data_IF_249691282707
#
_entry.id   IF_249691282707
#
_cell.length_a   1.000
_cell.length_b   1.000
_cell.length_c   1.000
_cell.angle_alpha   90.00
_cell.angle_beta   90.00
_cell.angle_gamma   90.00
#
_symmetry.space_group_name_H-M   'P 1'
#
loop_
_entity.id
_entity.type
_entity.pdbx_description
1 polymer ?
#
# COMPACT_ATOMS: atom_id res chain seq x y z
N UNK A 1 -8.88 7.67 8.44
CA UNK A 1 -10.29 7.50 8.93
C UNK A 1 -9.95 7.99 10.56
N UNK A 2 -9.16 7.64 11.45
CA UNK A 2 -8.97 8.04 12.79
C UNK A 2 -8.21 9.39 12.75
N UNK A 3 -7.41 9.81 12.00
CA UNK A 3 -6.75 10.74 11.62
C UNK A 3 -7.76 11.99 10.97
N UNK A 4 -8.67 11.63 10.09
CA UNK A 4 -9.70 12.70 9.47
C UNK A 4 -10.66 13.02 10.81
N UNK A 5 -11.19 11.68 11.42
CA UNK A 5 -11.84 12.36 12.84
C UNK A 5 -11.36 13.16 13.88
N UNK A 6 -10.09 13.06 13.82
CA UNK A 6 -9.41 13.52 15.06
C UNK A 6 -9.27 15.02 14.64
N UNK A 7 -8.46 15.21 13.67
CA UNK A 7 -8.53 16.76 12.61
C UNK A 7 -9.71 17.49 12.44
N UNK A 8 -10.79 16.81 11.91
CA UNK A 8 -11.97 17.56 12.35
C UNK A 8 -12.43 17.72 13.33
N UNK A 9 -12.61 16.94 14.12
CA UNK A 9 -13.21 17.15 15.75
C UNK A 9 -12.31 18.22 16.43
N UNK A 10 -11.15 18.79 16.03
CA UNK A 10 -10.30 19.24 17.16
C UNK A 10 -10.84 20.56 16.66
N UNK A 11 -10.98 21.52 17.88
CA UNK A 11 -10.81 22.80 17.51
C UNK A 11 -10.11 23.66 17.76
N UNK A 12 -8.76 23.89 16.81
CA UNK A 12 -7.37 24.32 16.64
C UNK A 12 -7.88 25.37 15.27
N UNK A 13 -7.52 26.71 15.28
CA UNK A 13 -7.76 26.99 13.92
C UNK A 13 -6.54 27.44 13.28
N UNK A 14 -5.43 27.19 14.15
CA UNK A 14 -3.94 26.97 13.61
C UNK A 14 -3.45 25.41 13.34
N UNK A 15 -4.23 24.42 12.61
CA UNK A 15 -4.19 23.38 12.64
C UNK A 15 -3.80 22.84 10.74
N UNK A 16 -2.71 22.19 10.56
CA UNK A 16 -2.71 21.40 9.46
C UNK A 16 -2.13 20.28 9.61
N UNK A 17 -2.50 19.35 8.42
CA UNK A 17 -2.77 17.73 8.11
C UNK A 17 -1.34 17.88 6.85
N UNK A 18 -0.26 17.12 6.70
CA UNK A 18 0.11 17.08 5.52
C UNK A 18 0.78 15.23 5.95
N UNK A 19 1.51 14.84 4.73
CA UNK A 19 1.89 13.85 4.92
C UNK A 19 3.64 14.09 5.08
N UNK A 20 4.30 12.99 5.75
CA UNK A 20 5.75 13.54 6.66
C UNK A 20 6.72 13.77 5.40
N UNK A 21 7.02 13.02 4.84
CA UNK A 21 8.13 13.03 3.45
C UNK A 21 7.98 14.56 2.50
N UNK A 22 6.39 15.17 2.35
CA UNK A 22 6.23 16.66 1.88
C UNK A 22 6.61 18.06 3.00
N UNK A 23 6.30 17.32 4.24
CA UNK A 23 6.75 18.26 4.85
C UNK A 23 8.50 18.32 5.28
N UNK A 24 8.72 17.35 5.39
CA UNK A 24 10.30 17.13 5.09
C UNK A 24 11.15 18.25 3.91
N UNK A 25 10.12 18.00 2.79
CA UNK A 25 10.80 18.75 1.78
C UNK A 25 10.37 20.55 2.07
N UNK A 26 9.69 20.66 2.88
CA UNK A 26 9.17 22.05 3.20
C UNK A 26 10.15 22.73 3.81
N UNK A 27 10.67 21.92 5.02
CA UNK A 27 11.51 22.16 6.16
C UNK A 27 12.89 22.09 5.41
N UNK A 28 13.44 21.42 4.40
CA UNK A 28 14.43 21.79 4.15
C UNK A 28 14.58 22.87 2.93
N UNK A 29 13.81 22.91 2.26
CA UNK A 29 13.28 24.81 1.31
C UNK A 29 13.53 25.23 2.26
N UNK A 30 13.03 25.84 3.47
CA UNK A 30 12.53 26.58 4.44
C UNK A 30 14.48 26.80 5.16
N UNK A 31 15.22 25.74 5.32
CA UNK A 31 17.00 25.59 5.98
C UNK A 31 17.53 26.26 4.62
N UNK A 32 17.00 26.07 3.79
CA UNK A 32 18.28 26.40 2.20
C UNK A 32 17.89 27.90 1.98
N UNK A 33 16.75 28.23 2.45
CA UNK A 33 15.89 29.69 1.87
C UNK A 33 16.99 30.48 3.31
N UNK A 34 16.74 30.21 4.30
CA UNK A 34 17.29 31.33 5.34
C UNK A 34 18.86 30.97 5.39
N UNK A 35 19.99 29.59 5.33
CA UNK A 35 20.95 30.05 4.70
C UNK A 35 21.56 30.83 3.65
N UNK A 36 20.56 30.83 2.65
CA UNK A 36 20.86 31.75 1.55
C UNK A 36 20.40 33.21 2.00
N UNK A 37 19.49 33.61 2.44
CA UNK A 37 19.55 35.01 3.08
C UNK A 37 20.93 35.42 3.85
N UNK A 38 21.46 34.46 4.88
CA UNK A 38 22.21 34.73 5.68
C UNK A 38 23.92 34.04 5.22
N UNK A 39 24.06 34.17 3.66
CA UNK A 39 25.40 34.21 3.56
C UNK A 39 26.25 34.81 3.78
N UNK A 40 26.54 36.02 4.70
CA UNK A 40 27.49 36.49 5.32
C UNK A 40 27.75 35.81 6.87
N UNK A 41 27.56 34.85 7.80
CA UNK A 41 28.18 34.27 8.47
C UNK A 41 27.98 34.99 9.70
N UNK A 42 26.70 35.54 9.85
CA UNK A 42 26.21 36.28 10.54
C UNK A 42 24.67 35.96 11.43
N UNK A 43 24.42 34.52 10.85
CA UNK A 43 23.50 34.38 10.71
C UNK A 43 23.11 32.70 11.74
N UNK A 44 24.05 32.06 12.32
CA UNK A 44 23.87 31.37 13.26
C UNK A 44 23.43 29.96 12.69
N UNK A 45 22.87 28.93 13.78
CA UNK A 45 21.80 28.10 13.13
C UNK A 45 20.87 28.22 12.37
N UNK A 46 20.04 27.52 11.25
CA UNK A 46 18.74 27.32 10.65
C UNK A 46 18.22 26.87 10.91
N UNK A 47 18.06 25.94 12.09
CA UNK A 47 17.11 25.09 13.05
C UNK A 47 16.20 25.95 13.80
N UNK A 48 16.66 26.84 14.67
CA UNK A 48 15.55 27.24 15.66
C UNK A 48 14.78 28.43 14.84
N UNK A 49 15.60 29.28 14.23
CA UNK A 49 14.57 30.11 13.17
C UNK A 49 13.65 29.20 12.21
N UNK A 50 14.06 28.14 11.47
CA UNK A 50 13.11 27.76 11.07
C UNK A 50 11.78 27.06 11.74
N UNK A 51 12.68 26.39 13.03
CA UNK A 51 11.27 25.87 13.83
C UNK A 51 9.84 27.05 14.49
N UNK A 52 10.97 27.98 14.66
CA UNK A 52 10.12 29.14 14.60
C UNK A 52 8.84 29.41 13.70
N UNK A 53 9.77 29.76 12.62
CA UNK A 53 8.48 30.11 11.02
C UNK A 53 7.29 29.08 11.34
N UNK A 54 8.01 28.06 11.42
CA UNK A 54 6.34 26.96 11.29
C UNK A 54 5.80 26.64 12.91
N UNK A 55 6.28 26.84 13.59
CA UNK A 55 5.47 26.91 14.90
C UNK A 55 4.66 28.57 15.28
N UNK A 56 4.72 29.59 14.22
CA UNK A 56 4.51 30.46 14.32
C UNK A 56 2.67 30.61 13.22
N UNK A 57 2.72 29.59 12.13
CA UNK A 57 1.53 28.83 11.05
C UNK A 57 0.83 27.90 12.00
N UNK A 58 1.44 27.03 12.91
CA UNK A 58 0.80 25.92 13.14
C UNK A 58 1.04 25.59 14.93
N UNK A 59 -0.32 25.84 15.22
CA UNK A 59 -0.49 24.89 16.76
C UNK A 59 -0.64 23.75 16.82
N UNK A 60 -0.70 23.12 15.68
CA UNK A 60 -1.03 21.28 15.78
C UNK A 60 -0.66 21.10 14.15
N UNK A 61 0.39 20.29 13.68
CA UNK A 61 0.67 19.56 13.09
C UNK A 61 0.06 18.18 13.31
N UNK A 62 -0.37 17.39 12.20
CA UNK A 62 -0.66 15.58 11.93
C UNK A 62 0.01 15.27 10.54
N UNK A 63 0.62 14.82 10.85
CA UNK A 63 1.38 13.85 10.18
C UNK A 63 0.87 12.11 9.50
N UNK A 64 0.38 12.52 8.19
CA UNK A 64 0.43 10.83 7.67
C UNK A 64 1.80 10.12 7.28
N UNK A 65 1.86 9.16 7.54
CA UNK A 65 2.79 8.05 7.43
C UNK A 65 4.07 8.34 7.88
N UNK A 66 4.19 8.45 9.45
CA UNK A 66 5.49 9.11 9.86
C UNK A 66 6.63 7.99 10.08
N UNK A 67 7.42 8.62 8.80
CA UNK A 67 8.58 7.81 8.67
C UNK A 67 10.16 8.23 8.09
N UNK A 68 10.99 7.92 8.79
CA UNK A 68 12.43 8.49 8.62
C UNK A 68 12.94 7.23 7.39
N UNK A 69 14.14 7.77 6.99
CA UNK A 69 14.25 7.11 5.77
C UNK A 69 15.74 7.01 5.55
N UNK A 70 15.68 8.43 5.87
CA UNK A 70 17.94 8.49 5.20
C UNK A 70 18.22 9.82 6.78
N UNK A 71 19.19 9.98 6.29
CA UNK A 71 20.65 10.28 7.51
C UNK A 71 19.72 11.98 7.55
N UNK A 72 19.83 12.09 6.40
CA UNK A 72 19.88 14.14 6.68
C UNK A 72 18.32 14.09 6.88
N UNK A 73 17.26 14.06 6.90
CA UNK A 73 16.01 13.54 7.05
C UNK A 73 16.11 13.54 8.84
N UNK A 74 16.87 12.05 9.78
CA UNK A 74 16.85 11.45 10.48
C UNK A 74 17.53 13.16 11.38
N UNK A 75 18.86 13.60 11.11
CA UNK A 75 19.35 14.44 11.90
C UNK A 75 18.88 15.95 12.03
N UNK A 76 18.23 16.27 10.82
CA UNK A 76 16.74 17.79 10.48
C UNK A 76 15.68 17.67 11.55
N UNK A 77 14.85 15.83 11.38
CA UNK A 77 13.23 15.89 12.03
C UNK A 77 14.11 15.82 13.71
N UNK A 78 14.82 15.59 14.35
CA UNK A 78 15.19 14.91 15.49
C UNK A 78 15.25 16.76 16.32
N UNK A 79 15.94 17.77 15.94
CA UNK A 79 15.99 18.93 16.33
C UNK A 79 14.78 19.98 16.03
N UNK A 80 14.37 19.41 14.97
CA UNK A 80 13.22 20.64 14.17
C UNK A 80 12.43 20.16 14.84
N UNK A 81 11.87 19.00 15.60
CA UNK A 81 10.87 19.03 16.24
C UNK A 81 10.69 19.14 17.89
N UNK A 82 11.82 18.89 18.59
CA UNK A 82 12.24 19.07 19.52
C UNK A 82 11.82 21.05 20.06
N UNK A 83 12.70 21.54 18.74
CA UNK A 83 12.43 23.12 19.10
C UNK A 83 10.80 23.34 18.62
N UNK A 84 10.52 22.73 17.92
CA UNK A 84 8.50 22.95 17.44
C UNK A 84 7.77 22.65 19.26
N UNK A 85 7.96 21.57 19.50
CA UNK A 85 7.73 21.23 20.78
C UNK A 85 7.97 21.94 22.08
N UNK A 86 9.04 22.59 22.04
CA UNK A 86 9.51 23.48 22.78
C UNK A 86 8.96 25.12 22.66
N UNK A 87 8.32 25.08 21.19
CA UNK A 87 7.67 26.40 20.90
C UNK A 87 6.12 25.92 21.11
N UNK A 88 5.72 25.13 22.11
CA UNK A 88 3.97 24.85 22.13
C UNK A 88 3.32 24.16 20.93
N UNK A 89 3.97 23.25 19.99
CA UNK A 89 3.15 23.14 18.63
C UNK A 89 3.22 21.54 19.45
N UNK A 90 1.69 21.37 19.10
CA UNK A 90 0.88 20.07 19.20
C UNK A 90 1.29 18.68 18.09
N UNK A 91 1.59 17.91 18.07
CA UNK A 91 2.11 17.06 16.85
C UNK A 91 1.66 15.42 17.27
N UNK A 92 0.61 15.50 16.07
CA UNK A 92 0.47 13.84 16.15
C UNK A 92 0.25 13.35 15.16
N UNK A 93 0.82 12.03 15.22
CA UNK A 93 1.39 11.31 13.80
C UNK A 93 0.68 9.78 13.66
N UNK A 94 0.47 9.35 12.22
CA UNK A 94 0.45 7.88 12.27
C UNK A 94 1.66 7.33 11.49
N UNK A 95 1.86 6.26 11.91
CA UNK A 95 2.85 5.25 11.89
C UNK A 95 3.27 3.74 11.78
N UNK A 96 3.62 3.37 10.56
CA UNK A 96 3.22 1.60 10.72
C UNK A 96 4.37 1.40 11.31
N UNK A 97 5.37 2.04 11.85
CA UNK A 97 6.39 1.69 12.63
C UNK A 97 6.43 2.20 14.04
N UNK A 98 6.94 0.89 15.31
CA UNK A 98 6.65 1.63 16.80
C UNK A 98 8.15 2.46 17.15
N UNK A 99 8.14 3.48 17.33
CA UNK A 99 9.03 4.50 17.51
C UNK A 99 10.31 3.82 17.80
N UNK A 100 10.66 2.72 18.91
CA UNK A 100 11.74 2.05 18.82
C UNK A 100 12.20 1.79 17.09
N UNK A 101 11.35 1.17 16.51
CA UNK A 101 11.40 0.88 15.05
C UNK A 101 12.30 1.91 13.82
N UNK A 102 11.73 3.22 14.20
CA UNK A 102 12.06 4.25 13.03
C UNK A 102 13.37 4.61 13.08
N UNK A 103 13.34 4.66 11.88
CA UNK A 103 15.07 4.57 11.40
C UNK A 103 15.75 3.76 11.28
N UNK A 104 15.53 2.26 11.82
CA UNK A 104 16.10 0.94 11.96
C UNK A 104 16.99 0.74 11.06
N UNK A 105 18.73 0.30 11.41
CA UNK A 105 19.43 0.05 10.33
C UNK A 105 19.81 1.32 9.97
N UNK A 106 19.05 1.99 10.18
CA UNK A 106 19.94 3.62 9.69
C UNK A 106 21.07 4.08 9.69
N UNK A 107 22.06 4.69 9.27
CA UNK A 107 23.54 5.41 9.13
C UNK A 107 23.18 6.04 10.40
N UNK A 108 24.50 5.94 11.55
CA UNK A 108 24.53 6.73 12.72
C UNK A 108 23.13 7.39 13.55
N UNK A 109 22.41 6.14 13.66
CA UNK A 109 21.58 5.56 14.46
C UNK A 109 21.55 5.88 15.83
N UNK A 110 22.32 5.75 16.89
CA UNK A 110 22.83 6.55 17.61
C UNK A 110 22.66 7.61 17.73
N UNK A 111 22.81 8.80 17.04
CA UNK A 111 22.27 10.06 16.99
C UNK A 111 20.91 10.16 16.84
N UNK A 112 20.35 9.35 16.21
CA UNK A 112 18.63 9.29 16.00
C UNK A 112 18.02 9.02 17.72
N UNK A 113 18.62 7.88 18.31
CA UNK A 113 17.98 7.68 19.34
C UNK A 113 17.26 8.05 20.45
N UNK A 114 18.31 9.40 21.08
CA UNK A 114 17.65 11.10 21.49
C UNK A 114 16.37 11.24 21.30
N UNK A 115 16.05 11.24 20.37
CA UNK A 115 14.90 11.42 19.29
C UNK A 115 13.71 10.85 19.72
N UNK A 116 13.93 9.34 19.45
CA UNK A 116 13.13 8.01 19.87
C UNK A 116 12.43 8.48 21.49
N UNK A 117 13.29 8.84 21.81
CA UNK A 117 13.17 8.84 23.70
C UNK A 117 12.42 10.28 23.68
N UNK A 118 12.66 11.12 23.08
CA UNK A 118 11.83 13.04 23.10
C UNK A 118 10.53 12.30 22.53
N UNK A 119 9.73 11.45 21.56
CA UNK A 119 8.99 10.83 21.13
C UNK A 119 7.94 10.36 22.33
N UNK A 120 9.33 9.03 22.74
CA UNK A 120 8.32 8.48 24.50
C UNK A 120 7.99 9.20 25.20
N UNK A 121 8.90 10.53 25.56
CA UNK A 121 8.66 10.95 26.70
C UNK A 121 7.27 12.26 26.41
N UNK A 122 6.98 12.81 25.13
CA UNK A 122 6.42 13.92 24.81
C UNK A 122 5.26 13.58 24.38
N UNK A 123 5.12 12.12 23.76
CA UNK A 123 3.42 12.20 23.02
C UNK A 123 3.52 10.43 23.80
N UNK A 124 2.16 10.26 23.91
CA UNK A 124 1.81 9.15 23.62
C UNK A 124 1.43 8.44 22.66
N UNK A 125 2.16 6.95 23.08
CA UNK A 125 2.16 5.96 21.87
C UNK A 125 0.96 5.41 22.04
N UNK A 126 -0.01 5.13 21.33
CA UNK A 126 -1.30 4.53 20.81
C UNK A 126 -0.40 3.23 20.02
N UNK A 127 -0.71 1.77 20.38
CA UNK A 127 -0.38 1.12 19.53
C UNK A 127 -2.08 0.57 19.36
N UNK A 128 -2.78 0.94 18.02
CA UNK A 128 -3.67 0.25 17.63
C UNK A 128 -3.37 -1.37 17.14
N UNK A 129 -3.84 -1.99 18.52
CA UNK A 129 -3.58 -3.25 18.36
C UNK A 129 -4.60 -3.45 17.62
N UNK A 130 -4.56 -4.54 16.64
CA UNK A 130 -5.66 -5.52 16.39
C UNK A 130 -6.73 -6.36 16.80
N UNK A 131 -7.53 -5.33 17.84
CA UNK A 131 -8.96 -5.84 18.44
C UNK A 131 -8.93 -6.73 16.95
N UNK A 132 -9.13 -7.67 16.91
CA UNK A 132 -9.33 -8.82 15.59
C UNK A 132 -9.73 -8.22 14.64
N UNK A 133 -8.33 -8.41 13.67
CA UNK A 133 -8.67 -8.21 12.45
C UNK A 133 -9.71 -8.37 11.39
N UNK A 134 -10.64 -7.62 11.25
CA UNK A 134 -11.89 -7.68 10.86
C UNK A 134 -12.06 -7.74 9.58
N UNK A 135 -10.59 -7.35 8.58
CA UNK A 135 -10.18 -7.20 7.79
C UNK A 135 -9.58 -8.86 7.01
N UNK A 136 -8.67 -9.49 7.87
CA UNK A 136 -8.09 -10.41 7.44
C UNK A 136 -8.97 -11.59 7.99
N UNK A 137 -10.11 -11.53 8.93
CA UNK A 137 -11.66 -12.34 9.30
C UNK A 137 -12.30 -12.55 7.94
N UNK A 138 -12.55 -11.26 7.48
CA UNK A 138 -13.29 -11.60 5.96
C UNK A 138 -12.67 -12.33 5.06
N UNK A 139 -11.38 -11.71 4.62
CA UNK A 139 -10.68 -12.40 3.65
C UNK A 139 -10.23 -14.01 3.95
N UNK A 140 -10.35 -14.56 5.21
CA UNK A 140 -10.34 -15.83 5.42
C UNK A 140 -11.70 -16.49 5.09
N UNK A 141 -12.68 -15.59 5.40
CA UNK A 141 -14.05 -15.86 5.17
C UNK A 141 -14.70 -16.18 3.76
N UNK A 142 -13.75 -15.19 3.02
CA UNK A 142 -13.85 -15.05 1.19
C UNK A 142 -12.98 -16.37 0.67
N UNK A 143 -13.87 -16.93 0.00
CA UNK A 143 -13.89 -18.14 -1.32
C UNK A 143 -12.95 -17.33 -2.10
N UNK A 144 -11.43 -17.65 -2.28
CA UNK A 144 -10.50 -17.25 -2.79
C UNK A 144 -10.68 -17.98 -3.92
N UNK A 145 -11.24 -18.83 -4.39
CA UNK A 145 -11.66 -19.80 -5.97
C UNK A 145 -13.24 -19.86 -5.67
N UNK A 146 -14.04 -19.88 -6.56
CA UNK A 146 -15.33 -19.79 -6.60
C UNK A 146 -15.45 -20.82 -8.27
N UNK A 147 -16.15 -21.86 -7.59
CA UNK A 147 -16.22 -22.81 -8.77
C UNK A 147 -17.60 -23.56 -8.85
N UNK A 148 -18.21 -24.25 -9.96
CA UNK A 148 -18.32 -23.72 -10.85
C UNK A 148 -18.77 -22.31 -11.32
N UNK A 149 -18.59 -21.42 -12.21
CA UNK A 149 -19.36 -20.41 -12.86
C UNK A 149 -20.60 -20.43 -12.80
N UNK A 150 -21.64 -19.35 -12.28
CA UNK A 150 -22.94 -19.47 -12.36
C UNK A 150 -23.78 -18.15 -12.59
N UNK A 151 -24.90 -18.12 -12.88
CA UNK A 151 -25.27 -16.38 -12.52
C UNK A 151 -25.19 -15.91 -11.35
N UNK A 152 -24.76 -16.66 -10.31
CA UNK A 152 -25.00 -15.62 -9.15
C UNK A 152 -23.95 -15.59 -8.66
N UNK A 153 -22.80 -16.34 -9.73
CA UNK A 153 -21.12 -15.93 -9.21
C UNK A 153 -20.44 -14.34 -9.47
N UNK A 154 -21.17 -13.69 -10.13
CA UNK A 154 -20.76 -12.33 -10.61
C UNK A 154 -21.62 -11.26 -9.13
N UNK A 155 -22.57 -11.51 -8.94
CA UNK A 155 -22.72 -11.46 -7.35
C UNK A 155 -22.48 -11.18 -6.36
N UNK A 156 -21.68 -12.39 -6.46
CA UNK A 156 -20.64 -12.98 -5.14
C UNK A 156 -19.56 -12.18 -5.33
N UNK A 157 -18.72 -11.91 -6.34
CA UNK A 157 -17.65 -11.00 -7.15
C UNK A 157 -17.95 -9.57 -6.27
N UNK A 158 -19.40 -9.33 -6.58
CA UNK A 158 -19.71 -7.64 -6.74
C UNK A 158 -19.80 -7.65 -5.22
N UNK A 159 -19.85 -8.75 -4.53
CA UNK A 159 -20.08 -8.55 -3.37
C UNK A 159 -18.79 -8.29 -2.53
N UNK A 160 -17.76 -9.45 -2.70
CA UNK A 160 -16.06 -9.23 -2.35
C UNK A 160 -15.52 -8.28 -2.50
N UNK A 161 -15.80 -7.47 -4.00
CA UNK A 161 -15.60 -6.95 -4.32
C UNK A 161 -15.34 -5.46 -3.26
N UNK A 162 -16.88 -5.26 -3.03
CA UNK A 162 -17.81 -4.41 -1.99
C UNK A 162 -17.28 -4.45 -0.20
N UNK A 163 -17.11 -5.49 -0.18
CA UNK A 163 -16.51 -6.09 1.51
C UNK A 163 -15.06 -5.67 1.14
N UNK A 164 -14.34 -5.76 -0.02
CA UNK A 164 -12.65 -5.33 0.32
C UNK A 164 -12.35 -3.86 0.11
N UNK A 165 -13.68 -2.83 -0.34
CA UNK A 165 -13.71 -1.58 -0.77
C UNK A 165 -14.13 -0.64 0.14
N UNK A 166 -15.28 -1.33 1.42
CA UNK A 166 -15.62 -1.12 2.07
C UNK A 166 -17.20 -0.19 1.49
N UNK A 167 -17.39 -0.65 0.64
CA UNK A 167 -18.70 -0.03 0.07
C UNK A 167 -18.65 0.88 -0.95
N UNK A 168 -17.33 1.42 -1.07
CA UNK A 168 -16.70 2.62 -1.56
C UNK A 168 -17.21 2.81 -3.22
N UNK A 169 -17.22 3.95 -4.03
CA UNK A 169 -17.70 3.69 -5.65
C UNK A 169 -16.86 3.46 -6.05
N UNK A 170 -16.51 2.45 -7.37
CA UNK A 170 -15.64 2.13 -8.07
C UNK A 170 -15.65 2.78 -9.07
N UNK A 171 -14.93 2.87 -10.22
CA UNK A 171 -14.97 3.60 -11.38
C UNK A 171 -13.75 2.48 -12.31
N UNK A 172 -14.16 2.59 -13.61
CA UNK A 172 -13.01 2.17 -14.92
C UNK A 172 -11.62 3.41 -14.42
N UNK A 173 -10.48 2.57 -14.46
CA UNK A 173 -9.07 3.48 -14.72
C UNK A 173 -8.13 3.24 -15.91
N UNK A 174 -6.81 3.50 -15.98
CA UNK A 174 -5.86 3.12 -16.77
C UNK A 174 -4.46 4.00 -15.88
N UNK A 175 -3.85 2.97 -16.86
CA UNK A 175 -2.68 3.54 -16.24
C UNK A 175 -1.36 3.15 -17.81
N UNK A 176 -0.41 4.47 -17.77
CA UNK A 176 0.76 3.92 -19.43
C UNK A 176 1.80 2.94 -18.17
N UNK A 177 2.25 2.12 -18.75
CA UNK A 177 3.26 0.61 -18.16
C UNK A 177 4.37 0.41 -19.13
N UNK A 178 5.37 1.34 -19.49
CA UNK A 178 5.97 0.73 -20.90
C UNK A 178 5.66 1.43 -22.02
N UNK A 179 5.14 2.43 -22.48
CA UNK A 179 4.40 2.96 -23.34
C UNK A 179 3.51 2.34 -23.99
N UNK A 180 2.59 1.35 -23.40
CA UNK A 180 1.24 0.85 -23.10
C UNK A 180 0.10 1.26 -22.20
N UNK A 181 -1.03 1.46 -23.07
CA UNK A 181 -2.53 1.85 -21.95
C UNK A 181 -2.24 0.61 -21.04
N UNK A 182 -2.61 0.02 -20.00
CA UNK A 182 -3.40 -1.01 -19.08
C UNK A 182 -4.94 -0.35 -18.48
N UNK A 183 -5.62 -0.97 -19.20
CA UNK A 183 -7.08 -0.39 -18.83
C UNK A 183 -7.91 -1.33 -17.27
N UNK A 184 -8.24 -1.08 -16.45
CA UNK A 184 -8.60 -1.83 -15.43
C UNK A 184 -9.89 -1.40 -15.21
N UNK A 185 -11.31 -2.04 -15.80
CA UNK A 185 -12.56 -2.07 -16.05
C UNK A 185 -13.17 -1.61 -14.45
N UNK A 186 -12.61 -2.03 -13.78
CA UNK A 186 -13.18 -1.88 -12.33
C UNK A 186 -12.41 -1.89 -11.44
N UNK A 187 -11.91 -0.50 -10.44
CA UNK A 187 -10.84 -0.08 -9.34
C UNK A 187 -11.60 0.57 -8.35
N UNK A 188 -10.95 0.29 -7.56
CA UNK A 188 -11.45 1.23 -6.26
C UNK A 188 -9.96 0.96 -5.27
N UNK A 189 -9.61 1.62 -4.11
CA UNK A 189 -8.91 1.77 -2.90
C UNK A 189 -7.64 0.59 -3.21
N UNK A 190 -7.43 0.05 -4.07
CA UNK A 190 -5.83 -0.84 -4.55
C UNK A 190 -6.73 -2.09 -4.32
N UNK A 191 -8.23 -2.46 -4.83
CA UNK A 191 -8.41 -3.34 -4.96
C UNK A 191 -9.27 -3.48 -6.41
N UNK A 192 -8.81 -3.92 -7.49
CA UNK A 192 -9.01 -3.93 -9.02
C UNK A 192 -9.52 -5.28 -9.32
N UNK A 193 -10.91 -5.38 -10.57
CA UNK A 193 -11.79 -6.19 -10.81
C UNK A 193 -11.35 -6.46 -12.89
N UNK A 194 -10.93 -7.60 -13.02
CA UNK A 194 -10.69 -7.98 -14.61
C UNK A 194 -11.92 -9.27 -14.97
N UNK A 195 -12.05 -9.17 -16.09
CA UNK A 195 -12.89 -10.61 -16.62
C UNK A 195 -11.27 -11.70 -17.08
N UNK A 196 -11.13 -12.79 -17.38
CA UNK A 196 -10.32 -13.39 -18.00
C UNK A 196 -9.87 -13.12 -19.21
N UNK A 197 -10.74 -12.48 -19.57
CA UNK A 197 -10.52 -11.63 -20.82
C UNK A 197 -9.69 -10.74 -21.46
N UNK A 198 -9.95 -9.92 -19.76
CA UNK A 198 -9.29 -8.49 -20.00
C UNK A 198 -7.73 -8.95 -19.58
N UNK A 199 -7.24 -10.08 -18.85
CA UNK A 199 -5.97 -10.38 -18.91
C UNK A 199 -5.21 -11.46 -20.01
N UNK A 200 -6.16 -12.08 -20.11
CA UNK A 200 -5.61 -13.38 -21.12
C UNK A 200 -6.16 -13.33 -22.89
N UNK A 201 -6.72 -12.76 -23.07
CA UNK A 201 -7.24 -12.89 -24.33
C UNK A 201 -6.55 -11.07 -25.23
N UNK A 202 -6.45 -10.07 -24.81
CA UNK A 202 -5.62 -8.76 -24.64
C UNK A 202 -4.15 -9.36 -24.30
N UNK A 203 -3.54 -8.88 -25.56
CA UNK A 203 -1.46 -9.33 -25.43
C UNK A 203 -1.08 -8.34 -24.77
N UNK A 204 -0.71 -8.62 -23.08
CA UNK A 204 -0.38 -8.36 -22.46
C UNK A 204 0.59 -9.22 -21.90
N UNK A 205 2.03 -9.37 -21.28
CA UNK A 205 2.98 -9.77 -21.04
C UNK A 205 3.50 -9.76 -19.54
N UNK A 206 4.47 -10.36 -19.27
CA UNK A 206 4.83 -10.67 -17.74
C UNK A 206 4.99 -9.33 -17.33
N UNK A 207 5.89 -8.51 -17.87
CA UNK A 207 6.10 -7.23 -17.68
C UNK A 207 4.58 -6.21 -16.90
N UNK A 208 3.55 -6.26 -17.82
CA UNK A 208 2.46 -5.74 -17.62
C UNK A 208 1.78 -6.42 -16.30
N UNK A 209 1.58 -7.95 -16.12
CA UNK A 209 1.17 -8.66 -14.74
C UNK A 209 1.66 -7.69 -13.96
N UNK A 210 3.15 -8.09 -13.26
CA UNK A 210 3.82 -7.00 -12.75
C UNK A 210 3.68 -5.58 -12.27
N UNK A 211 3.16 -4.74 -13.43
CA UNK A 211 2.70 -3.50 -13.14
C UNK A 211 1.37 -3.63 -12.57
N UNK A 212 0.69 -4.33 -12.60
CA UNK A 212 -0.99 -4.36 -12.30
C UNK A 212 -0.18 -5.05 -11.03
N UNK A 213 0.28 -6.44 -10.53
CA UNK A 213 0.42 -6.20 -9.15
C UNK A 213 1.10 -5.79 -8.45
N UNK A 214 1.62 -4.60 -8.64
CA UNK A 214 2.48 -3.38 -7.91
C UNK A 214 1.69 -2.84 -7.38
N UNK A 215 0.25 -2.15 -8.54
CA UNK A 215 -0.50 -1.08 -8.08
C UNK A 215 -1.72 -1.62 -7.20
N UNK A 216 -2.06 -2.90 -7.28
CA UNK A 216 -3.32 -3.43 -6.48
C UNK A 216 -3.02 -4.52 -6.06
N UNK A 217 -3.39 -4.43 -4.50
CA UNK A 217 -3.27 -5.44 -3.44
C UNK A 217 -4.29 -6.22 -3.39
N UNK A 218 -4.84 -6.41 -3.92
CA UNK A 218 -6.21 -7.59 -4.46
C UNK A 218 -6.86 -7.08 -5.30
N UNK A 219 -6.93 -8.25 -6.36
CA UNK A 219 -7.21 -8.29 -8.12
C UNK A 219 -8.17 -9.86 -7.43
N UNK A 220 -9.24 -9.49 -8.61
CA UNK A 220 -10.47 -10.36 -8.83
C UNK A 220 -10.61 -10.85 -10.06
N UNK A 221 -10.28 -11.67 -10.31
CA UNK A 221 -10.74 -12.37 -11.85
C UNK A 221 -11.54 -13.25 -12.56
N UNK A 222 -12.61 -12.59 -12.80
CA UNK A 222 -13.86 -13.09 -13.26
C UNK A 222 -13.75 -13.70 -14.52
N UNK A 223 -14.51 -15.31 -14.46
CA UNK A 223 -15.19 -16.35 -16.09
C UNK A 223 -13.70 -17.15 -16.76
N UNK A 224 -12.55 -17.55 -15.24
CA UNK A 224 -11.62 -18.48 -16.11
C UNK A 224 -12.16 -19.52 -16.82
N UNK A 225 -11.78 -19.67 -17.95
CA UNK A 225 -12.73 -20.92 -18.65
C UNK A 225 -11.53 -22.29 -18.37
N UNK A 226 -12.38 -23.70 -18.72
CA UNK A 226 -11.32 -24.43 -19.11
C UNK A 226 -10.52 -24.32 -20.28
N UNK A 227 -8.95 -24.61 -20.59
CA UNK A 227 -8.35 -24.06 -21.22
C UNK A 227 -8.19 -25.25 -22.02
N UNK A 228 -7.79 -25.22 -23.18
CA UNK A 228 -7.19 -26.49 -24.58
C UNK A 228 -6.40 -26.06 -24.86
N UNK A 229 -5.78 -27.24 -25.79
CA UNK A 229 -4.41 -27.06 -26.60
C UNK A 229 -4.66 -26.23 -28.27
N UNK A 230 -6.21 -25.78 -28.43
CA UNK A 230 -6.34 -24.75 -29.39
C UNK A 230 -6.46 -23.65 -28.77
N UNK A 231 -6.38 -22.85 -27.16
CA UNK A 231 -6.28 -22.12 -26.44
C UNK A 231 -4.36 -21.66 -26.12
N UNK A 232 -3.57 -22.33 -26.49
CA UNK A 232 -2.42 -22.18 -26.27
C UNK A 232 -1.66 -21.20 -25.69
N UNK A 233 -1.73 -19.96 -26.56
CA UNK A 233 -1.12 -18.77 -26.41
C UNK A 233 -1.84 -18.35 -24.95
N UNK A 234 -3.30 -18.68 -25.01
CA UNK A 234 -3.79 -18.09 -23.87
C UNK A 234 -3.73 -19.28 -22.50
N UNK A 235 -3.47 -20.02 -22.71
CA UNK A 235 -3.32 -20.93 -21.92
C UNK A 235 -1.85 -20.32 -21.03
N UNK A 236 -0.60 -19.88 -21.46
CA UNK A 236 0.59 -19.79 -21.42
C UNK A 236 0.24 -18.38 -20.83
N UNK A 237 -0.13 -17.60 -21.29
CA UNK A 237 -0.19 -15.90 -20.71
C UNK A 237 -1.20 -16.30 -19.58
N UNK A 238 -2.20 -17.16 -19.27
CA UNK A 238 -2.74 -17.47 -17.54
C UNK A 238 -1.67 -18.03 -17.00
N UNK A 239 -0.64 -18.68 -17.20
CA UNK A 239 0.45 -19.47 -16.19
C UNK A 239 1.28 -18.15 -15.63
N UNK A 240 1.69 -17.38 -16.76
CA UNK A 240 2.77 -15.93 -16.78
C UNK A 240 2.01 -14.77 -15.86
N UNK A 241 0.38 -14.93 -15.93
CA UNK A 241 -0.45 -14.24 -15.17
C UNK A 241 -0.08 -14.42 -13.36
N UNK A 242 -0.83 -15.87 -13.31
CA UNK A 242 -0.79 -16.43 -12.07
C UNK A 242 0.72 -16.52 -11.13
N UNK A 243 1.59 -17.05 -11.92
CA UNK A 243 3.00 -16.57 -11.76
C UNK A 243 3.44 -15.42 -11.27
N UNK A 244 3.20 -13.98 -11.57
CA UNK A 244 3.18 -12.66 -11.39
C UNK A 244 2.47 -12.60 -10.60
N UNK A 245 1.45 -13.06 -10.02
CA UNK A 245 0.29 -12.52 -8.77
C UNK A 245 0.90 -13.36 -7.42
N UNK A 246 1.11 -14.77 -7.82
CA UNK A 246 1.35 -15.56 -6.74
C UNK A 246 3.19 -14.48 -6.29
N UNK A 247 4.20 -14.55 -6.86
CA UNK A 247 5.64 -14.33 -6.68
C UNK A 247 5.51 -12.80 -6.41
N UNK A 248 4.38 -11.85 -6.28
CA UNK A 248 4.34 -10.67 -5.66
C UNK A 248 3.15 -10.55 -4.37
N UNK A 249 3.02 -12.17 -4.30
CA UNK A 249 2.38 -12.34 -3.25
C UNK A 249 0.72 -11.27 -2.92
N UNK A 250 0.07 -11.68 -3.98
CA UNK A 250 -0.92 -10.34 -4.06
C UNK A 250 -2.48 -11.60 -3.64
N UNK A 251 -3.29 -10.62 -2.82
CA UNK A 251 -4.28 -11.47 -2.38
C UNK A 251 -5.02 -11.47 -3.82
N UNK A 252 -5.36 -13.01 -4.25
CA UNK A 252 -6.69 -13.48 -5.59
C UNK A 252 -7.73 -13.79 -5.64
N UNK A 253 -8.54 -13.05 -5.81
CA UNK A 253 -10.33 -14.24 -6.01
C UNK A 253 -10.29 -14.51 -7.37
N UNK A 254 -10.47 -15.51 -7.59
CA UNK A 254 -10.68 -16.37 -8.98
C UNK A 254 -12.34 -16.93 -8.86
N UNK A 255 -12.84 -16.50 -10.20
CA UNK A 255 -13.75 -17.82 -10.21
C UNK A 255 -13.86 -18.28 -11.61
N UNK A 256 -14.00 -19.36 -11.67
CA UNK A 256 -13.75 -20.34 -13.34
C UNK A 256 -14.43 -21.20 -13.21
N UNK A 257 -14.65 -22.04 -14.39
CA UNK A 257 -15.15 -23.00 -15.31
C UNK A 257 -15.83 -24.13 -14.29
N UNK A 258 -13.91 -24.75 -13.64
CA UNK A 258 -13.57 -25.95 -13.19
C UNK A 258 -13.01 -26.02 -12.10
N UNK A 259 -12.40 -26.36 -10.86
CA UNK A 259 -11.52 -26.76 -9.96
C UNK A 259 -10.00 -26.70 -10.71
N UNK A 260 -8.92 -25.82 -10.23
CA UNK A 260 -7.47 -26.29 -10.61
C UNK A 260 -7.41 -27.14 -11.20
N UNK A 261 -7.33 -28.21 -10.65
CA UNK A 261 -6.99 -29.66 -11.22
C UNK A 261 -7.30 -29.81 -12.95
N UNK A 262 -8.40 -29.35 -12.65
CA UNK A 262 -9.39 -29.08 -14.60
C UNK A 262 -9.27 -28.26 -15.31
N UNK A 263 -8.50 -26.61 -15.08
CA UNK A 263 -8.54 -26.03 -15.48
C UNK A 263 -7.89 -25.90 -17.06
N UNK A 264 -7.44 -27.69 -17.35
CA UNK A 264 -6.52 -27.53 -18.58
C UNK A 264 -6.91 -28.45 -18.75
N UNK A 265 -7.25 -29.30 -20.30
CA UNK A 265 -7.83 -30.21 -20.66
C UNK A 265 -6.86 -30.63 -21.86
N UNK A 266 -5.38 -29.45 -21.73
CA UNK A 266 -4.93 -29.84 -23.11
C UNK A 266 -3.57 -30.98 -22.98
N UNK A 267 -2.37 -31.18 -23.63
CA UNK A 267 -1.73 -31.87 -23.38
C UNK A 267 -0.13 -31.21 -23.52
N UNK A 268 -0.38 -30.24 -24.37
CA UNK A 268 1.17 -29.35 -24.34
C UNK A 268 1.60 -28.50 -23.44
N UNK A 269 0.83 -28.25 -22.74
CA UNK A 269 1.45 -27.51 -21.55
C UNK A 269 0.98 -28.21 -19.89
N UNK A 270 0.60 -29.49 -19.92
CA UNK A 270 0.43 -30.26 -18.70
C UNK A 270 1.15 -30.59 -17.34
N UNK A 271 2.32 -30.51 -17.74
CA UNK A 271 3.48 -30.35 -16.88
C UNK A 271 3.59 -29.22 -16.65
N UNK A 272 4.04 -28.29 -17.21
CA UNK A 272 4.21 -26.88 -16.84
C UNK A 272 3.02 -26.07 -15.79
N UNK A 273 1.33 -26.70 -16.37
CA UNK A 273 0.25 -26.29 -15.58
C UNK A 273 0.06 -26.96 -14.39
N UNK A 274 0.56 -28.06 -14.33
CA UNK A 274 1.04 -28.80 -12.65
C UNK A 274 1.45 -27.47 -11.85
N UNK A 275 2.15 -26.63 -12.25
CA UNK A 275 2.49 -25.20 -11.39
C UNK A 275 1.61 -24.92 -11.02
N UNK A 276 1.20 -24.74 -11.97
CA UNK A 276 0.09 -23.16 -11.60
C UNK A 276 -0.97 -23.55 -11.60
N UNK A 277 -1.52 -24.86 -11.05
CA UNK A 277 -2.37 -25.73 -10.62
C UNK A 277 -2.18 -25.38 -8.66
N UNK A 278 -0.81 -25.82 -8.60
CA UNK A 278 0.07 -25.95 -7.44
C UNK A 278 -0.30 -24.60 -6.60
N UNK A 279 0.07 -23.25 -7.37
CA UNK A 279 0.16 -21.86 -7.22
C UNK A 279 -1.35 -21.68 -6.39
N UNK A 280 -2.30 -21.80 -7.39
CA UNK A 280 -3.52 -21.74 -7.53
C UNK A 280 -4.26 -22.32 -6.04
N UNK A 281 -4.03 -23.55 -5.77
CA UNK A 281 -4.52 -24.06 -4.76
C UNK A 281 -3.61 -23.05 -3.39
N UNK A 282 -2.33 -23.38 -3.36
CA UNK A 282 -1.96 -22.40 -2.41
C UNK A 282 -1.90 -20.74 -2.05
N UNK A 283 -2.90 -20.31 -3.14
CA UNK A 283 -2.93 -19.07 -2.83
C UNK A 283 -4.65 -18.45 -2.21
N UNK A 284 -5.53 -20.18 -1.88
CA UNK A 284 -6.09 -20.33 -1.04
C UNK A 284 -6.16 -20.43 0.13
N UNK A 285 -4.66 -20.48 0.53
CA UNK A 285 -4.27 -20.99 2.05
C UNK A 285 -4.84 -19.69 2.82
N UNK A 286 -4.42 -19.80 4.20
CA UNK A 286 -4.97 -18.81 5.35
C UNK A 286 -3.56 -18.33 5.27
N UNK A 287 -2.22 -19.33 5.14
CA UNK A 287 -0.63 -18.67 5.25
C UNK A 287 -0.37 -17.83 4.12
N UNK A 288 -0.86 -17.90 3.23
CA UNK A 288 -0.37 -17.57 1.84
C UNK A 288 -1.47 -15.76 1.48
N UNK A 289 -2.98 -15.99 2.34
CA UNK A 289 -3.46 -14.83 2.43
C UNK A 289 -3.15 -13.64 3.31
N UNK A 290 -2.26 -14.39 4.73
CA UNK A 290 -1.72 -13.27 5.51
C UNK A 290 -0.42 -12.74 5.18
N UNK A 291 0.59 -13.75 4.54
CA UNK A 291 1.85 -13.33 3.82
C UNK A 291 1.67 -12.16 2.66
N UNK A 292 0.14 -12.31 2.02
CA UNK A 292 -0.01 -11.08 0.74
C UNK A 292 -0.18 -10.45 2.06
N UNK A 293 -1.10 -10.23 2.71
CA UNK A 293 -1.26 -8.84 3.55
C UNK A 293 0.18 -8.51 4.20
N UNK A 294 0.81 -8.65 4.56
CA UNK A 294 2.16 -8.42 5.22
C UNK A 294 3.27 -7.44 4.05
N UNK A 295 3.08 -8.11 3.12
CA UNK A 295 4.08 -7.51 2.35
C UNK A 295 3.39 -5.91 1.94
N UNK A 296 1.96 -5.58 2.20
CA UNK A 296 1.04 -4.51 2.04
C UNK A 296 1.67 -3.41 3.08
N UNK A 297 2.22 -3.99 4.17
CA UNK A 297 2.12 -2.96 5.43
C UNK A 297 3.45 -2.18 5.34
#
# INVERSE_FOLDING_TARGET
MLMDLFFDGVNVKRKRRIHFHKFMQEAHEAIHSWRNKNKNGKGGEPIGPTAKLLAEKNALLCFDEFEVRDIADAMIVARLFTAMMELGVVVVATSNRHPNDLYKDGLQRDRFTPFIDLIKDRMEVLQLTDGLDYRLDRLKEMEAYIFPCNPNTNRTLDKIFSDLTDGHSSSSESFEFKGREIFIPKACDGVAMFSFDDLCRKPLAAADFLAIADRFRSIIISDVPVLEDSQRDIARRFMVLVDALYDAKRHVVFSAAAQPTELYSGHDWSFEFDRTVSRLMEMQSIEYIKEARDKDK
#
